data_IF_257696785210
#
_entry.id   IF_257696785210
#
_cell.length_a   1.000
_cell.length_b   1.000
_cell.length_c   1.000
_cell.angle_alpha   90.00
_cell.angle_beta   90.00
_cell.angle_gamma   90.00
#
_symmetry.space_group_name_H-M   'P 1'
#
loop_
_entity.id
_entity.type
_entity.pdbx_description
1 polymer ?
#
# COMPACT_ATOMS: atom_id res chain seq x y z
N UNK A 1 12.00 -7.85 -47.08
CA UNK A 1 11.58 -9.36 -46.51
C UNK A 1 10.97 -8.59 -44.66
N UNK A 2 10.25 -7.65 -44.59
CA UNK A 2 10.04 -7.48 -43.96
C UNK A 2 8.23 -8.49 -43.05
N UNK A 3 8.54 -9.39 -42.02
CA UNK A 3 7.16 -10.41 -42.03
C UNK A 3 6.75 -8.95 -40.97
N UNK A 4 5.77 -8.64 -41.14
CA UNK A 4 4.62 -7.79 -40.02
C UNK A 4 4.62 -9.33 -38.97
N UNK A 5 5.10 -8.93 -37.77
CA UNK A 5 5.14 -9.50 -36.62
C UNK A 5 3.19 -9.73 -36.26
N UNK A 6 2.48 -10.30 -36.07
CA UNK A 6 1.23 -11.02 -35.59
C UNK A 6 0.78 -10.54 -34.49
N UNK A 7 -0.29 -9.75 -33.78
CA UNK A 7 0.43 -9.21 -32.70
C UNK A 7 -0.17 -10.15 -31.26
N UNK A 8 -0.27 -11.53 -31.82
CA UNK A 8 0.15 -12.32 -30.87
C UNK A 8 1.92 -12.92 -30.63
N UNK A 9 2.33 -13.18 -31.57
CA UNK A 9 3.61 -12.91 -31.87
C UNK A 9 4.54 -11.71 -31.43
N UNK A 10 4.05 -10.89 -31.21
CA UNK A 10 4.70 -9.08 -30.60
C UNK A 10 4.51 -9.28 -29.40
N UNK A 11 3.30 -10.21 -28.50
CA UNK A 11 3.03 -9.73 -27.24
C UNK A 11 3.81 -10.79 -26.40
N UNK A 12 3.93 -11.94 -27.09
CA UNK A 12 5.36 -13.46 -27.16
C UNK A 12 6.11 -12.78 -27.06
N UNK A 13 6.62 -12.14 -27.80
CA UNK A 13 8.79 -11.85 -28.43
C UNK A 13 8.94 -10.59 -26.73
N UNK A 14 7.63 -10.54 -26.98
CA UNK A 14 7.80 -9.11 -25.86
C UNK A 14 7.88 -9.68 -24.33
N UNK A 15 6.77 -10.81 -23.99
CA UNK A 15 6.58 -10.79 -22.64
C UNK A 15 8.50 -11.94 -22.13
N UNK A 16 8.60 -13.05 -23.30
CA UNK A 16 9.71 -13.67 -23.03
C UNK A 16 10.68 -12.69 -22.89
N UNK A 17 11.32 -11.55 -23.72
CA UNK A 17 12.19 -10.83 -23.41
C UNK A 17 12.29 -10.08 -22.47
N UNK A 18 11.33 -9.68 -21.92
CA UNK A 18 11.48 -9.22 -20.85
C UNK A 18 11.62 -9.98 -19.57
N UNK A 19 10.98 -11.18 -19.51
CA UNK A 19 10.60 -11.93 -18.83
C UNK A 19 12.55 -12.47 -18.38
N UNK A 20 13.22 -13.08 -20.09
CA UNK A 20 14.88 -13.18 -19.67
C UNK A 20 15.24 -12.05 -19.07
N UNK A 21 15.34 -10.63 -19.42
CA UNK A 21 15.91 -9.76 -19.05
C UNK A 21 15.65 -9.39 -17.16
N UNK A 22 14.60 -9.11 -16.71
CA UNK A 22 14.65 -9.35 -15.68
C UNK A 22 15.20 -10.67 -14.95
N UNK A 23 15.06 -11.64 -15.15
CA UNK A 23 15.75 -12.93 -14.48
C UNK A 23 17.33 -12.40 -14.55
N UNK A 24 18.50 -12.22 -16.06
CA UNK A 24 19.65 -12.30 -15.91
C UNK A 24 20.28 -10.90 -14.81
N UNK A 25 19.23 -9.81 -14.91
CA UNK A 25 19.60 -8.62 -13.96
C UNK A 25 19.48 -8.69 -12.30
N UNK A 26 17.76 -9.78 -12.28
CA UNK A 26 18.12 -9.61 -10.47
C UNK A 26 19.00 -11.03 -10.24
N UNK A 27 19.43 -11.51 -11.10
CA UNK A 27 20.46 -12.92 -10.54
C UNK A 27 21.29 -12.22 -9.76
N UNK A 28 21.81 -11.22 -9.74
CA UNK A 28 22.74 -10.02 -9.35
C UNK A 28 22.49 -10.44 -7.56
N UNK A 29 23.60 -10.80 -6.79
CA UNK A 29 23.38 -10.65 -5.68
C UNK A 29 22.64 -9.15 -4.84
N UNK A 30 22.79 -8.02 -5.86
CA UNK A 30 22.39 -6.78 -5.56
C UNK A 30 20.92 -6.69 -4.86
N UNK A 31 20.48 -7.49 -6.15
CA UNK A 31 18.86 -7.60 -5.92
C UNK A 31 18.48 -8.65 -4.87
N UNK A 32 19.24 -9.53 -4.03
CA UNK A 32 18.73 -10.37 -2.93
C UNK A 32 19.33 -9.45 -1.52
N UNK A 33 19.96 -8.71 -1.50
CA UNK A 33 20.50 -7.72 -0.21
C UNK A 33 19.76 -6.56 0.41
N UNK A 34 19.60 -6.78 1.65
CA UNK A 34 19.24 -6.02 2.31
C UNK A 34 19.44 -4.76 2.33
N UNK A 35 20.65 -4.20 2.58
CA UNK A 35 21.11 -3.37 2.29
C UNK A 35 21.04 -2.28 1.15
N UNK A 36 20.94 -3.23 0.18
CA UNK A 36 21.15 -2.65 -1.16
C UNK A 36 19.35 -2.40 -1.72
N UNK A 37 18.50 -2.91 -1.04
CA UNK A 37 16.90 -2.05 -0.99
C UNK A 37 17.15 -0.83 0.15
N UNK A 38 17.73 -0.54 0.94
CA UNK A 38 17.83 0.41 1.57
C UNK A 38 19.02 1.81 1.03
N UNK A 39 19.71 1.41 0.19
CA UNK A 39 20.74 2.42 -0.28
C UNK A 39 20.28 2.60 -1.52
N UNK A 40 19.49 1.81 -2.38
CA UNK A 40 18.61 2.41 -3.56
C UNK A 40 17.34 3.39 -3.31
N UNK A 41 17.00 3.19 -1.89
CA UNK A 41 15.64 3.60 -1.69
C UNK A 41 16.47 5.38 -1.16
N UNK A 42 17.72 5.38 -0.42
CA UNK A 42 18.03 6.59 0.12
C UNK A 42 19.14 7.61 -1.05
N UNK A 43 19.52 6.78 -2.18
CA UNK A 43 20.31 7.47 -3.33
C UNK A 43 19.38 7.36 -4.57
N UNK A 44 18.67 8.15 -4.81
CA UNK A 44 18.02 8.31 -5.95
C UNK A 44 18.82 8.71 -6.87
N UNK A 45 20.65 9.16 -6.77
CA UNK A 45 21.26 9.71 -7.55
C UNK A 45 22.17 9.07 -7.87
N UNK A 46 21.98 7.03 -7.09
CA UNK A 46 22.63 6.09 -7.88
C UNK A 46 22.70 5.88 -9.32
N UNK A 47 23.46 5.50 -10.01
CA UNK A 47 23.71 4.85 -11.28
C UNK A 47 24.29 3.25 -11.69
N UNK A 48 24.04 2.93 -12.65
CA UNK A 48 24.38 1.64 -13.09
C UNK A 48 25.63 1.56 -13.15
N UNK A 49 26.75 0.63 -13.11
CA UNK A 49 27.54 0.62 -14.27
C UNK A 49 27.80 -0.88 -14.93
N UNK A 50 28.92 -1.43 -15.65
CA UNK A 50 29.41 -2.63 -15.88
C UNK A 50 29.39 -3.07 -14.91
N UNK A 51 30.44 -4.78 -14.85
CA UNK A 51 30.67 -5.35 -14.32
C UNK A 51 32.45 -5.02 -13.48
N UNK A 52 32.94 -4.48 -15.01
CA UNK A 52 34.20 -3.66 -15.03
C UNK A 52 34.49 -2.31 -14.04
N UNK A 53 33.07 -1.90 -13.53
CA UNK A 53 33.03 -0.74 -12.91
C UNK A 53 33.10 0.45 -14.01
N UNK A 54 32.77 0.32 -15.81
CA UNK A 54 33.01 1.06 -16.35
C UNK A 54 31.69 1.73 -16.90
N UNK A 55 31.59 2.80 -16.97
CA UNK A 55 30.32 3.83 -17.74
C UNK A 55 30.39 2.89 -19.00
N UNK A 56 28.96 2.99 -19.71
CA UNK A 56 29.11 3.04 -21.22
C UNK A 56 29.21 4.51 -21.66
N UNK A 57 29.71 4.29 -22.64
CA UNK A 57 30.19 5.82 -23.00
C UNK A 57 29.17 6.82 -23.22
N UNK A 58 28.02 6.70 -23.70
CA UNK A 58 27.32 7.77 -24.17
C UNK A 58 25.76 8.26 -23.35
N UNK A 59 25.57 7.00 -22.24
CA UNK A 59 24.30 7.27 -21.41
C UNK A 59 24.91 7.03 -20.01
N UNK A 60 24.30 7.63 -19.48
CA UNK A 60 24.23 7.41 -17.43
C UNK A 60 22.94 6.56 -17.41
N UNK A 61 23.08 5.12 -17.17
CA UNK A 61 21.75 4.57 -16.44
C UNK A 61 21.70 4.60 -14.87
N UNK A 62 20.77 5.91 -14.70
CA UNK A 62 20.11 6.13 -13.51
C UNK A 62 19.63 4.82 -13.01
N UNK A 63 19.67 4.01 -11.44
CA UNK A 63 19.19 3.48 -10.86
C UNK A 63 17.48 3.47 -10.72
N UNK A 64 17.13 4.82 -10.86
CA UNK A 64 15.67 5.29 -10.25
C UNK A 64 15.10 4.96 -11.53
N UNK A 65 15.84 5.33 -12.74
CA UNK A 65 15.31 5.18 -14.34
C UNK A 65 14.96 3.60 -14.75
N UNK A 66 15.54 2.61 -13.94
CA UNK A 66 15.50 1.25 -13.67
C UNK A 66 14.37 0.95 -13.22
N UNK A 67 14.26 1.15 -12.08
CA UNK A 67 12.63 1.13 -10.55
C UNK A 67 11.65 1.71 -11.69
N UNK A 68 11.92 2.31 -11.88
CA UNK A 68 10.04 3.21 -12.26
C UNK A 68 10.15 2.42 -14.03
N UNK A 69 11.21 2.11 -14.92
CA UNK A 69 10.95 0.92 -15.87
C UNK A 69 10.05 -0.31 -15.21
N UNK A 70 10.65 -0.55 -14.24
CA UNK A 70 9.92 -1.98 -13.49
C UNK A 70 8.58 -1.21 -12.93
N UNK A 71 8.20 -0.76 -12.66
CA UNK A 71 7.32 -0.14 -11.74
C UNK A 71 6.20 0.01 -13.33
N UNK A 72 6.59 0.40 -14.00
CA UNK A 72 5.56 0.85 -15.28
C UNK A 72 5.34 -0.45 -15.74
N UNK A 73 6.59 -1.47 -15.95
CA UNK A 73 6.06 -2.75 -16.74
C UNK A 73 5.18 -3.55 -15.78
N UNK A 74 5.36 -4.25 -14.28
CA UNK A 74 4.53 -4.24 -13.42
C UNK A 74 3.16 -3.45 -13.29
N UNK A 75 2.84 -2.67 -13.62
CA UNK A 75 1.42 -1.53 -13.62
C UNK A 75 0.57 -2.12 -14.87
N UNK A 76 1.43 -2.30 -16.19
CA UNK A 76 1.15 -2.56 -17.35
C UNK A 76 0.45 -4.10 -17.37
N UNK A 77 0.77 -4.83 -17.17
CA UNK A 77 1.04 -6.10 -16.72
C UNK A 77 -0.36 -6.41 -15.67
N UNK A 78 -0.71 -5.66 -14.70
CA UNK A 78 -1.82 -5.78 -13.82
C UNK A 78 -2.73 -5.15 -14.32
N UNK A 79 -2.92 -4.47 -14.98
CA UNK A 79 -4.17 -3.65 -16.28
C UNK A 79 -4.34 -4.74 -17.01
N UNK A 80 -3.43 -5.05 -17.89
CA UNK A 80 -3.77 -6.70 -18.76
C UNK A 80 -4.64 -7.37 -18.06
N UNK A 81 -3.61 -8.30 -17.09
CA UNK A 81 -4.30 -9.02 -16.72
C UNK A 81 -5.43 -8.99 -15.82
N UNK A 82 -5.83 -7.80 -15.79
CA UNK A 82 -7.76 -7.47 -15.17
C UNK A 82 -8.69 -7.67 -16.17
N UNK A 83 -8.48 -6.30 -17.13
CA UNK A 83 -8.87 -6.05 -18.39
C UNK A 83 -9.05 -6.76 -19.58
N UNK A 84 -8.23 -7.56 -20.00
CA UNK A 84 -7.64 -8.14 -21.10
C UNK A 84 -7.48 -9.83 -20.65
N UNK A 85 -7.73 -10.73 -20.06
CA UNK A 85 -7.27 -11.51 -19.63
C UNK A 85 -7.16 -12.62 -20.66
N UNK A 86 -8.64 -12.44 -21.34
CA UNK A 86 -8.69 -13.67 -22.78
C UNK A 86 -7.45 -13.48 -23.75
N UNK A 87 -7.47 -12.35 -24.19
CA UNK A 87 -6.16 -11.96 -24.65
C UNK A 87 -4.89 -12.60 -25.08
N UNK A 88 -4.91 -12.40 -23.39
CA UNK A 88 -3.57 -12.74 -22.63
C UNK A 88 -3.33 -13.82 -22.06
N UNK A 89 -3.88 -15.01 -22.23
CA UNK A 89 -4.51 -16.11 -21.64
C UNK A 89 -3.26 -16.88 -21.68
N UNK A 90 -2.54 -17.40 -23.00
CA UNK A 90 -1.39 -17.84 -23.01
C UNK A 90 -0.08 -17.43 -22.35
N UNK A 91 -0.44 -16.50 -22.06
CA UNK A 91 0.95 -15.54 -21.90
C UNK A 91 1.08 -15.24 -20.14
N UNK A 92 -0.39 -15.39 -19.58
CA UNK A 92 -0.39 -15.42 -18.35
C UNK A 92 0.44 -15.96 -16.98
N UNK A 93 0.54 -17.47 -17.60
CA UNK A 93 1.92 -17.31 -16.27
C UNK A 93 2.99 -16.94 -16.56
N UNK A 94 3.86 -16.45 -17.75
CA UNK A 94 4.81 -15.83 -17.93
C UNK A 94 4.49 -14.43 -17.31
N UNK A 95 3.44 -13.70 -17.41
CA UNK A 95 3.50 -12.47 -16.80
C UNK A 95 3.22 -12.54 -15.04
N UNK A 96 2.68 -13.27 -14.89
CA UNK A 96 2.80 -13.42 -13.54
C UNK A 96 4.03 -13.55 -12.94
N UNK A 97 5.06 -14.50 -13.62
CA UNK A 97 6.18 -14.62 -13.32
C UNK A 97 7.04 -13.41 -13.05
N UNK A 98 6.80 -12.83 -14.09
CA UNK A 98 7.28 -10.93 -14.31
C UNK A 98 7.09 -10.03 -13.19
N UNK A 99 5.62 -10.36 -12.56
CA UNK A 99 4.92 -9.70 -11.59
C UNK A 99 5.64 -10.21 -9.88
N UNK A 100 5.85 -11.26 -10.10
CA UNK A 100 6.68 -11.64 -8.97
C UNK A 100 8.35 -11.34 -8.65
N UNK A 101 9.34 -11.42 -9.98
CA UNK A 101 10.03 -11.08 -10.08
C UNK A 101 10.74 -9.55 -10.03
N UNK A 102 9.64 -8.77 -9.89
CA UNK A 102 9.50 -7.92 -9.78
C UNK A 102 9.24 -6.99 -8.39
N UNK A 103 8.19 -7.61 -8.10
CA UNK A 103 8.16 -7.69 -6.22
C UNK A 103 9.24 -8.35 -5.55
N UNK A 104 9.57 -9.37 -5.91
CA UNK A 104 10.92 -9.81 -5.09
C UNK A 104 12.16 -9.03 -5.09
N UNK A 105 12.48 -8.27 -6.43
CA UNK A 105 13.09 -7.46 -6.67
C UNK A 105 13.28 -6.27 -5.53
N UNK A 106 12.08 -5.47 -5.14
CA UNK A 106 11.70 -4.74 -4.48
C UNK A 106 11.47 -3.66 -5.72
N UNK A 107 11.80 -3.40 -6.88
CA UNK A 107 11.66 -2.66 -7.87
C UNK A 107 10.44 -2.03 -7.27
N UNK A 108 9.25 -2.41 -7.44
CA UNK A 108 8.38 -1.80 -7.16
C UNK A 108 7.86 -0.76 -6.54
N UNK A 109 8.34 -1.43 -4.88
CA UNK A 109 8.47 -0.42 -3.66
C UNK A 109 9.39 0.52 -3.56
N UNK A 110 10.51 0.77 -4.45
CA UNK A 110 11.04 1.65 -4.43
C UNK A 110 11.06 2.73 -5.65
N UNK A 111 10.38 2.17 -6.66
CA UNK A 111 9.28 3.25 -7.85
C UNK A 111 8.39 3.98 -7.33
N UNK A 112 7.84 3.23 -5.88
CA UNK A 112 6.81 3.82 -5.42
C UNK A 112 7.43 5.39 -4.54
N UNK A 113 8.39 5.23 -4.49
CA UNK A 113 9.17 6.05 -3.42
C UNK A 113 8.31 6.25 -2.11
N UNK A 114 7.82 4.91 -1.81
CA UNK A 114 6.96 4.93 0.05
C UNK A 114 8.19 4.29 0.68
N UNK A 115 7.93 4.67 2.20
CA UNK A 115 9.24 4.10 3.20
C UNK A 115 8.61 3.02 3.71
N UNK A 116 7.01 3.12 3.80
CA UNK A 116 6.12 1.83 4.28
C UNK A 116 6.37 0.56 3.37
N UNK A 117 6.57 0.82 1.95
CA UNK A 117 6.59 -0.46 1.12
C UNK A 117 8.10 -1.30 1.17
N UNK A 118 8.99 -0.36 1.72
CA UNK A 118 10.15 -1.09 1.73
C UNK A 118 10.10 -1.93 2.83
N UNK A 119 9.60 -2.82 4.04
CA UNK A 119 8.89 -3.48 4.96
C UNK A 119 8.63 -4.50 4.20
N UNK A 120 7.26 -4.40 3.53
CA UNK A 120 7.30 -5.40 2.45
C UNK A 120 8.24 -6.20 1.94
N UNK A 121 8.93 -5.49 0.83
CA UNK A 121 9.89 -5.46 0.02
C UNK A 121 11.20 -6.42 0.70
N UNK A 122 11.47 -5.75 2.09
CA UNK A 122 12.59 -6.56 3.36
C UNK A 122 12.20 -7.73 3.01
N UNK A 123 10.78 -7.94 3.53
CA UNK A 123 10.63 -10.17 3.34
C UNK A 123 11.06 -11.02 2.11
N UNK A 124 11.60 -10.28 0.96
CA UNK A 124 12.42 -10.88 -0.12
C UNK A 124 13.54 -11.00 -0.15
N UNK A 125 14.53 -10.31 0.77
CA UNK A 125 16.10 -10.40 1.00
C UNK A 125 16.57 -11.52 1.80
N UNK A 126 17.90 -11.85 1.39
CA UNK A 126 18.45 -12.57 2.68
C UNK A 126 18.67 -12.04 3.82
N UNK A 127 18.97 -12.67 4.69
CA UNK A 127 19.02 -12.28 5.97
C UNK A 127 19.33 -13.14 7.25
N UNK A 128 20.75 -12.72 7.58
CA UNK A 128 20.94 -13.84 8.72
C UNK A 128 20.20 -14.37 9.93
N UNK A 129 19.35 -13.22 10.09
CA UNK A 129 18.40 -13.40 11.22
C UNK A 129 16.56 -12.72 11.01
N UNK A 130 15.66 -12.73 11.12
CA UNK A 130 14.72 -11.64 11.19
C UNK A 130 14.55 -11.00 10.95
N UNK A 131 15.15 -10.43 12.60
CA UNK A 131 15.26 -9.12 12.81
C UNK A 131 16.09 -7.95 12.06
N UNK A 132 16.88 -8.50 11.43
CA UNK A 132 17.93 -7.87 10.27
C UNK A 132 16.68 -6.70 9.99
N UNK A 133 15.44 -7.66 8.91
CA UNK A 133 15.00 -6.63 8.16
C UNK A 133 14.47 -5.55 8.63
N UNK A 134 14.14 -5.70 9.90
CA UNK A 134 13.64 -4.45 10.89
C UNK A 134 15.20 -3.24 10.68
N UNK A 135 16.12 -3.97 11.24
CA UNK A 135 17.24 -2.79 11.22
C UNK A 135 18.32 -2.40 9.83
N UNK A 136 18.06 -3.30 9.07
CA UNK A 136 18.41 -3.03 7.85
C UNK A 136 17.28 -1.66 7.14
N UNK A 137 16.56 -0.90 7.66
CA UNK A 137 15.49 -0.51 6.83
C UNK A 137 15.53 0.80 7.86
N UNK A 138 15.38 0.76 9.26
CA UNK A 138 14.86 1.77 10.17
C UNK A 138 15.38 2.92 9.80
N UNK A 139 16.74 3.31 9.31
CA UNK A 139 17.30 3.87 8.72
C UNK A 139 16.90 4.99 7.95
N UNK A 140 16.13 4.26 6.65
CA UNK A 140 15.16 5.27 5.97
C UNK A 140 13.89 5.95 6.68
N UNK A 141 13.60 5.60 8.01
CA UNK A 141 12.68 6.19 9.07
C UNK A 141 13.16 7.02 9.60
N UNK A 142 14.73 7.14 9.66
CA UNK A 142 15.47 8.03 10.67
C UNK A 142 15.33 7.30 12.11
N UNK A 143 15.09 6.08 12.26
CA UNK A 143 14.58 5.38 13.65
C UNK A 143 15.82 4.54 14.09
N UNK A 144 16.11 4.43 16.00
CA UNK A 144 17.07 4.06 15.98
C UNK A 144 16.11 3.23 17.63
N UNK A 145 16.11 1.66 17.37
CA UNK A 145 15.08 0.71 17.84
C UNK A 145 15.68 -0.46 18.25
N UNK A 146 15.31 -1.61 19.33
CA UNK A 146 15.83 -2.84 19.27
C UNK A 146 17.57 -2.63 20.43
N UNK A 147 18.37 -3.22 20.03
CA UNK A 147 19.54 -3.17 20.46
C UNK A 147 20.19 -1.98 20.10
N UNK A 148 19.93 -0.98 19.27
CA UNK A 148 20.99 0.21 18.47
C UNK A 148 20.22 0.67 19.17
N UNK A 149 18.97 0.82 20.06
CA UNK A 149 18.94 1.91 21.25
C UNK A 149 19.29 1.57 22.39
N UNK A 150 19.11 -0.28 23.11
CA UNK A 150 19.88 -0.25 23.82
C UNK A 150 20.47 -1.47 23.81
N UNK A 151 22.11 -1.42 23.73
CA UNK A 151 23.27 -2.55 23.55
C UNK A 151 23.06 -3.69 24.39
N UNK A 152 22.43 -3.47 25.35
CA UNK A 152 22.92 -4.15 26.56
C UNK A 152 21.66 -4.90 26.78
N UNK A 153 20.54 -4.76 25.99
CA UNK A 153 18.89 -5.65 26.29
C UNK A 153 18.80 -6.34 25.01
N UNK A 154 18.97 -7.72 24.94
CA UNK A 154 18.20 -8.95 23.81
C UNK A 154 16.86 -8.39 23.48
N UNK A 155 16.60 -7.97 22.49
CA UNK A 155 15.55 -7.64 22.12
C UNK A 155 15.14 -8.54 20.89
N UNK A 156 13.50 -9.44 21.16
CA UNK A 156 13.21 -10.63 20.18
C UNK A 156 12.41 -9.43 18.89
N UNK A 157 12.16 -10.77 18.03
CA UNK A 157 11.35 -10.10 17.01
C UNK A 157 10.22 -9.03 16.94
N UNK A 158 9.32 -9.81 17.51
CA UNK A 158 7.71 -9.42 17.97
C UNK A 158 8.00 -8.27 18.86
N UNK A 159 9.07 -8.11 19.83
CA UNK A 159 9.59 -6.49 20.49
C UNK A 159 9.27 -5.76 19.43
N UNK A 160 10.62 -6.08 18.88
CA UNK A 160 11.16 -4.96 17.72
C UNK A 160 10.30 -4.80 16.86
N UNK A 161 9.24 -5.50 16.00
CA UNK A 161 8.45 -5.26 15.30
C UNK A 161 6.94 -4.05 16.15
N UNK A 162 7.15 -4.81 17.72
CA UNK A 162 6.08 -3.54 18.16
C UNK A 162 6.68 -1.75 18.26
N UNK A 163 8.36 -2.26 18.76
CA UNK A 163 8.99 -0.81 18.19
C UNK A 163 8.56 -0.18 17.51
N UNK A 164 8.54 -0.99 16.33
CA UNK A 164 9.04 -0.44 14.80
C UNK A 164 7.61 0.32 14.48
N UNK A 165 6.47 -0.23 14.89
CA UNK A 165 5.31 0.12 14.16
C UNK A 165 4.66 1.31 15.14
N UNK A 166 4.86 1.05 16.37
CA UNK A 166 4.91 2.42 17.44
C UNK A 166 5.62 3.72 16.84
N UNK A 167 6.56 3.36 16.62
CA UNK A 167 7.78 4.71 16.18
C UNK A 167 7.33 5.08 14.49
N UNK A 168 6.09 4.62 14.04
CA UNK A 168 6.13 4.64 12.54
C UNK A 168 4.86 5.67 13.13
N UNK A 169 3.53 5.22 13.69
CA UNK A 169 2.82 6.05 14.22
C UNK A 169 2.79 7.47 14.89
N UNK A 170 4.14 7.32 15.86
CA UNK A 170 4.65 8.58 16.15
C UNK A 170 5.08 10.13 15.39
N UNK A 171 5.55 9.24 13.91
CA UNK A 171 5.90 10.04 12.77
C UNK A 171 4.76 10.53 12.40
N UNK A 172 3.65 9.38 11.81
CA UNK A 172 3.09 10.01 11.30
C UNK A 172 1.91 8.49 10.87
N UNK A 173 0.80 8.56 12.31
CA UNK A 173 -0.11 7.59 11.72
C UNK A 173 -1.10 7.34 10.28
N UNK A 174 -0.94 8.63 9.59
CA UNK A 174 -0.89 8.81 8.44
C UNK A 174 -0.77 8.05 7.56
N UNK A 175 0.79 8.00 7.70
CA UNK A 175 1.29 6.76 6.81
C UNK A 175 1.65 5.12 7.31
N UNK A 176 1.70 5.27 8.63
CA UNK A 176 1.68 3.95 9.16
C UNK A 176 0.54 3.42 9.36
N UNK A 177 -0.95 3.88 8.82
CA UNK A 177 -2.12 3.47 8.23
C UNK A 177 -2.25 3.23 7.23
N UNK A 178 -1.86 3.89 6.02
CA UNK A 178 -1.80 3.80 5.19
C UNK A 178 -1.38 2.29 3.93
N UNK A 179 -1.68 0.97 4.82
CA UNK A 179 -1.02 -0.02 3.59
C UNK A 179 -2.51 -0.91 3.54
N UNK A 180 -1.97 -2.42 3.21
CA UNK A 180 -2.93 -3.23 3.56
C UNK A 180 -2.30 -4.57 4.05
N UNK A 181 -2.91 -5.91 4.33
CA UNK A 181 -2.48 -6.83 5.11
C UNK A 181 -2.46 -7.58 3.95
N UNK A 182 -1.70 -8.30 3.42
CA UNK A 182 -1.98 -9.14 2.03
C UNK A 182 -2.23 -10.85 2.45
N UNK A 183 -2.24 -10.77 3.82
CA UNK A 183 -2.59 -12.25 4.85
C UNK A 183 -2.81 -11.86 5.98
N UNK A 184 -3.52 -13.10 6.59
CA UNK A 184 -4.10 -12.84 8.01
C UNK A 184 -3.28 -11.97 8.82
N UNK A 185 -3.67 -11.25 9.65
CA UNK A 185 -2.83 -10.80 10.72
C UNK A 185 -2.70 -11.27 11.65
N UNK A 186 -1.92 -11.22 12.82
CA UNK A 186 -2.17 -12.33 14.40
C UNK A 186 -3.11 -11.11 14.74
N UNK A 187 -3.85 -11.83 15.74
CA UNK A 187 -4.54 -11.30 16.76
C UNK A 187 -3.95 -10.64 17.51
N UNK A 188 -4.80 -9.28 17.56
CA UNK A 188 -4.21 -7.99 18.51
C UNK A 188 -3.07 -7.28 17.33
N UNK A 189 -2.92 -7.56 16.19
CA UNK A 189 -1.89 -6.85 15.64
C UNK A 189 -2.15 -6.15 14.48
N UNK A 190 -3.99 -6.04 14.18
CA UNK A 190 -4.28 -5.93 13.17
C UNK A 190 -3.70 -4.27 11.98
N UNK A 191 -3.66 -3.64 12.84
CA UNK A 191 -2.63 -1.90 13.43
C UNK A 191 -1.38 -2.18 12.92
N UNK A 192 -1.17 -2.95 13.11
CA UNK A 192 0.68 -2.95 13.03
C UNK A 192 1.16 -3.28 11.58
N UNK A 193 2.26 -2.14 10.79
CA UNK A 193 2.87 -3.02 9.65
C UNK A 193 3.36 -4.08 10.24
N UNK A 194 3.40 -5.13 8.90
CA UNK A 194 4.12 -5.99 8.82
C UNK A 194 4.88 -6.47 7.51
N UNK A 195 5.70 -7.37 7.37
CA UNK A 195 6.72 -7.86 6.32
C UNK A 195 5.17 -8.49 4.83
N UNK A 196 4.16 -8.77 5.63
CA UNK A 196 3.16 -9.35 4.68
C UNK A 196 2.39 -7.70 4.05
N UNK A 197 2.62 -6.51 4.37
CA UNK A 197 1.78 -5.31 4.31
C UNK A 197 2.24 -4.74 3.22
N UNK A 198 1.44 -3.85 2.46
CA UNK A 198 1.44 -3.60 1.02
C UNK A 198 1.34 -1.94 0.71
N UNK A 199 1.55 -1.47 0.21
CA UNK A 199 0.88 0.30 -0.09
C UNK A 199 0.26 0.54 -1.38
N UNK A 200 -1.10 0.45 -1.48
CA UNK A 200 -1.69 0.88 -2.93
C UNK A 200 -0.76 2.24 -3.33
N UNK A 201 -1.23 2.03 -4.88
CA UNK A 201 -0.67 3.33 -5.68
C UNK A 201 -1.07 4.88 -5.53
N UNK A 202 -2.55 4.65 -5.16
CA UNK A 202 -2.78 6.01 -4.68
C UNK A 202 -2.67 6.64 -3.47
N UNK A 203 -1.70 5.82 -2.36
CA UNK A 203 -1.21 6.37 -0.92
C UNK A 203 0.48 6.13 -1.26
N UNK A 204 0.69 5.93 -2.38
CA UNK A 204 2.27 6.13 -3.08
C UNK A 204 2.78 7.63 -3.83
N UNK A 205 3.64 8.67 -2.86
CA UNK A 205 4.23 9.67 -3.65
C UNK A 205 3.21 10.74 -3.72
N UNK A 206 1.82 10.31 -3.64
CA UNK A 206 0.50 11.66 -3.45
C UNK A 206 0.56 12.40 -2.65
N UNK A 207 0.88 11.63 -1.24
CA UNK A 207 0.72 12.10 -0.11
C UNK A 207 1.86 13.32 0.42
N UNK A 208 1.43 14.49 -0.03
CA UNK A 208 2.48 15.75 0.34
C UNK A 208 1.90 16.09 2.04
N UNK A 209 2.75 15.98 2.93
CA UNK A 209 2.66 16.70 3.76
C UNK A 209 0.84 16.64 4.56
N UNK A 210 0.88 15.36 4.99
CA UNK A 210 -0.53 14.52 5.66
C UNK A 210 -0.69 15.66 6.91
N UNK A 211 -2.07 15.90 7.02
CA UNK A 211 -2.26 16.60 8.41
C UNK A 211 -3.12 15.68 9.03
N UNK A 212 -2.70 15.36 10.47
CA UNK A 212 -3.34 14.03 10.68
C UNK A 212 -4.56 15.09 12.08
N UNK A 213 -5.43 13.97 11.98
CA UNK A 213 -6.79 14.48 12.84
C UNK A 213 -6.67 13.29 13.87
N UNK A 214 -6.11 12.37 13.64
CA UNK A 214 -5.94 11.24 15.06
C UNK A 214 -4.47 11.32 15.56
N UNK A 215 -4.81 10.41 16.51
CA UNK A 215 -3.64 9.55 17.51
C UNK A 215 -3.91 8.30 17.73
N UNK A 216 -2.76 7.33 17.61
CA UNK A 216 -2.85 6.20 18.20
C UNK A 216 -1.86 5.88 19.21
N UNK A 217 -2.85 5.84 20.67
CA UNK A 217 -1.62 5.99 21.96
C UNK A 217 -1.97 4.55 22.59
N UNK A 218 -0.20 4.41 22.74
CA UNK A 218 -0.49 3.23 23.33
C UNK A 218 -0.04 3.49 24.86
N UNK A 219 -1.01 2.45 25.24
CA UNK A 219 -1.10 2.35 26.64
C UNK A 219 0.08 0.99 27.82
N UNK A 220 -0.09 -0.12 27.05
CA UNK A 220 1.42 -0.98 27.27
C UNK A 220 1.39 -1.88 25.88
N UNK A 221 2.07 -3.04 25.55
CA UNK A 221 2.68 -3.76 24.69
C UNK A 221 1.68 -4.14 23.66
N UNK A 222 0.75 -4.52 24.41
CA UNK A 222 -0.66 -5.23 23.63
C UNK A 222 -1.58 -4.39 23.57
N UNK A 223 -2.23 -2.78 23.88
CA UNK A 223 -2.86 -1.89 24.29
C UNK A 223 -2.98 -1.37 23.48
N UNK A 224 -3.36 -0.56 22.34
CA UNK A 224 -3.89 0.90 21.60
C UNK A 224 -4.76 1.02 21.39
N UNK A 225 -4.92 2.16 21.10
CA UNK A 225 -6.21 3.08 21.06
C UNK A 225 -6.13 3.77 20.09
N UNK A 226 -7.37 4.10 19.20
CA UNK A 226 -7.73 5.48 17.74
C UNK A 226 -8.05 6.17 18.82
N UNK A 227 -7.78 7.45 18.83
CA UNK A 227 -8.55 8.51 19.58
C UNK A 227 -8.24 9.93 18.07
N UNK A 228 -9.49 10.19 18.16
CA UNK A 228 -10.07 11.43 17.25
C UNK A 228 -11.21 11.46 16.81
N UNK A 229 -11.51 11.73 15.61
CA UNK A 229 -13.03 11.63 14.93
C UNK A 229 -13.20 10.33 14.28
N UNK A 230 -14.14 9.48 14.79
CA UNK A 230 -15.01 8.49 13.37
C UNK A 230 -16.42 8.82 13.61
N UNK A 231 -17.28 7.95 12.42
CA UNK A 231 -18.26 7.63 11.84
C UNK A 231 -18.66 6.58 11.38
N UNK A 232 -20.12 6.55 11.45
CA UNK A 232 -20.27 5.44 10.87
C UNK A 232 -20.07 5.09 9.39
N UNK A 233 -19.66 3.38 8.96
CA UNK A 233 -19.35 3.34 7.52
C UNK A 233 -20.12 3.34 6.69
N UNK A 234 -21.68 3.30 6.85
CA UNK A 234 -22.41 3.24 6.01
C UNK A 234 -22.70 5.16 5.71
N UNK A 235 -22.72 5.81 7.04
CA UNK A 235 -22.98 7.24 7.05
C UNK A 235 -22.28 7.93 5.42
N UNK A 236 -20.81 7.12 5.80
CA UNK A 236 -19.60 8.03 4.73
C UNK A 236 -19.85 7.55 3.38
N UNK A 237 -20.10 6.09 3.50
CA UNK A 237 -20.19 5.71 1.97
C UNK A 237 -21.32 6.21 1.12
N UNK A 238 -22.80 6.43 1.81
CA UNK A 238 -23.77 7.54 1.57
C UNK A 238 -23.22 8.73 0.58
N UNK A 239 -22.56 9.88 1.57
CA UNK A 239 -21.80 10.84 1.48
C UNK A 239 -21.24 10.32 0.18
N UNK A 240 -20.07 9.78 -0.26
CA UNK A 240 -19.61 8.97 -1.64
C UNK A 240 -20.13 8.58 -2.38
N UNK A 241 -21.10 8.28 -2.51
CA UNK A 241 -22.31 8.55 -3.54
C UNK A 241 -23.18 9.43 -4.25
N UNK A 242 -23.78 10.51 -2.99
CA UNK A 242 -24.32 11.89 -2.96
C UNK A 242 -22.94 12.70 -3.86
N UNK A 243 -21.98 12.87 -2.95
CA UNK A 243 -21.10 13.55 -3.92
C UNK A 243 -20.42 12.88 -5.33
N UNK A 244 -20.52 11.66 -5.61
CA UNK A 244 -20.06 10.94 -6.89
C UNK A 244 -21.18 11.35 -7.84
N UNK A 245 -22.66 11.95 -7.60
CA UNK A 245 -23.82 12.00 -8.71
C UNK A 245 -23.41 13.73 -8.61
N UNK A 246 -22.98 14.69 -8.34
CA UNK A 246 -23.12 16.18 -8.26
C UNK A 246 -22.84 16.34 -9.19
N UNK A 247 -23.92 16.98 -9.96
CA UNK A 247 -23.97 18.18 -11.25
C UNK A 247 -22.34 19.16 -11.39
N UNK A 248 -21.97 19.26 -10.47
CA UNK A 248 -20.62 20.00 -10.54
C UNK A 248 -19.61 19.32 -11.05
N UNK A 249 -19.53 18.14 -10.70
CA UNK A 249 -18.46 17.04 -11.22
C UNK A 249 -18.43 17.03 -12.88
N UNK A 250 -17.58 17.05 -14.04
CA UNK A 250 -17.16 17.06 -15.25
C UNK A 250 -17.42 15.44 -15.84
N UNK A 251 -17.33 14.67 -14.40
CA UNK A 251 -17.01 12.99 -15.05
C UNK A 251 -17.44 12.39 -13.29
N UNK A 252 -18.47 11.25 -13.55
CA UNK A 252 -19.06 10.52 -12.79
C UNK A 252 -17.93 9.43 -12.26
N UNK A 253 -17.30 9.72 -11.46
CA UNK A 253 -16.00 8.79 -11.31
C UNK A 253 -15.92 8.42 -9.54
N UNK A 254 -15.93 7.91 -9.30
CA UNK A 254 -16.24 7.64 -7.59
C UNK A 254 -15.21 8.92 -7.01
N UNK A 255 -15.49 9.44 -5.86
CA UNK A 255 -14.51 10.73 -5.09
C UNK A 255 -13.83 9.36 -3.72
N UNK A 256 -13.76 8.16 -3.96
CA UNK A 256 -13.34 7.16 -2.52
C UNK A 256 -12.57 6.60 -3.64
N UNK A 257 -11.58 6.01 -2.85
CA UNK A 257 -10.89 4.87 -3.53
C UNK A 257 -10.69 3.73 -1.60
N UNK A 258 -10.93 2.51 -1.71
CA UNK A 258 -11.22 1.45 -0.60
C UNK A 258 -10.13 0.13 -0.56
N UNK A 259 -9.31 0.14 0.51
CA UNK A 259 -8.33 -0.77 0.02
C UNK A 259 -8.64 -1.57 1.36
N UNK A 260 -8.48 -3.10 1.06
CA UNK A 260 -9.03 -3.42 1.90
C UNK A 260 -7.76 -5.10 2.70
N UNK A 261 -7.53 -4.76 3.88
CA UNK A 261 -6.88 -6.05 4.51
C UNK A 261 -7.03 -7.38 4.47
N UNK A 262 -6.43 -8.41 3.85
CA UNK A 262 -6.86 -9.98 3.95
C UNK A 262 -7.60 -10.44 5.04
N UNK A 263 -8.88 -10.62 4.80
CA UNK A 263 -9.47 -10.92 5.71
C UNK A 263 -10.34 -12.49 5.86
N UNK A 264 -9.84 -14.07 6.31
CA UNK A 264 -9.95 -14.81 5.85
C UNK A 264 -11.70 -15.48 5.54
N UNK A 265 -12.69 -14.62 6.99
CA UNK A 265 -13.79 -14.89 6.84
C UNK A 265 -14.55 -13.83 5.85
N UNK A 266 -13.87 -13.13 4.88
CA UNK A 266 -14.44 -12.82 3.88
C UNK A 266 -14.15 -12.90 2.68
N UNK A 267 -13.47 -13.91 2.53
CA UNK A 267 -12.88 -14.26 1.19
C UNK A 267 -13.61 -15.29 0.17
N UNK A 268 -14.73 -15.74 1.09
CA UNK A 268 -15.77 -16.43 0.18
C UNK A 268 -16.84 -15.31 0.10
N UNK A 269 -17.09 -13.86 0.41
CA UNK A 269 -18.04 -13.27 0.76
C UNK A 269 -18.32 -12.21 -0.10
N UNK A 270 -16.73 -11.79 -0.35
CA UNK A 270 -16.19 -10.83 -1.60
C UNK A 270 -15.79 -11.28 -3.05
N UNK A 271 -15.69 -11.25 -3.81
CA UNK A 271 -15.47 -10.90 -5.34
C UNK A 271 -13.86 -10.52 -5.13
N UNK A 272 -13.13 -11.46 -5.97
CA UNK A 272 -11.76 -11.60 -5.80
C UNK A 272 -10.84 -10.55 -6.28
N UNK A 273 -11.78 -9.35 -6.79
CA UNK A 273 -11.25 -8.41 -7.26
C UNK A 273 -11.20 -7.36 -5.99
N UNK A 274 -12.07 -7.32 -5.28
CA UNK A 274 -11.61 -6.40 -3.59
C UNK A 274 -10.66 -6.67 -3.32
N UNK A 275 -9.83 -7.35 -3.38
CA UNK A 275 -8.69 -7.91 -2.93
C UNK A 275 -7.59 -6.98 -3.69
N UNK A 276 -7.66 -5.90 -4.99
CA UNK A 276 -7.02 -5.73 -5.86
C UNK A 276 -6.00 -4.41 -5.27
N UNK A 277 -5.28 -4.74 -4.95
CA UNK A 277 -4.15 -3.72 -4.51
C UNK A 277 -4.17 -2.29 -5.12
N UNK A 278 -4.78 -2.31 -6.28
CA UNK A 278 -4.60 -0.87 -7.67
C UNK A 278 -6.06 -1.02 -8.20
N UNK A 279 -7.14 -1.33 -7.42
CA UNK A 279 -8.17 -0.98 -8.46
C UNK A 279 -9.00 0.34 -8.61
N UNK A 280 -8.92 0.21 -10.09
CA UNK A 280 -9.41 1.80 -10.71
C UNK A 280 -10.23 2.58 -9.73
N UNK A 281 -9.98 3.99 -9.87
CA UNK A 281 -11.60 4.84 -9.81
C UNK A 281 -12.48 4.12 -10.63
N UNK A 282 -13.37 3.35 -10.15
CA UNK A 282 -15.00 3.21 -10.80
C UNK A 282 -15.92 3.09 -9.44
N UNK A 283 -16.91 2.58 -10.60
CA UNK A 283 -18.01 2.14 -9.69
C UNK A 283 -18.00 0.95 -8.77
N UNK A 284 -17.39 0.05 -9.01
CA UNK A 284 -16.59 -0.90 -7.94
C UNK A 284 -16.22 -0.37 -6.84
N UNK A 285 -15.80 0.71 -6.58
CA UNK A 285 -15.43 1.07 -5.58
C UNK A 285 -16.97 1.19 -4.36
N UNK A 286 -18.29 1.89 -5.33
CA UNK A 286 -19.23 2.05 -4.87
C UNK A 286 -19.83 0.57 -3.98
N UNK A 287 -19.79 -0.55 -5.31
CA UNK A 287 -19.68 -1.88 -4.82
C UNK A 287 -19.19 -2.20 -3.54
N UNK A 288 -17.87 -2.41 -3.55
CA UNK A 288 -17.18 -2.63 -2.32
C UNK A 288 -17.96 -1.95 -0.94
N UNK A 289 -17.92 -0.64 -1.05
CA UNK A 289 -18.65 -0.11 -0.13
C UNK A 289 -20.25 -1.15 0.66
N UNK A 290 -20.86 -1.69 -0.46
CA UNK A 290 -22.22 -2.16 -0.82
C UNK A 290 -21.78 -3.20 0.22
N UNK A 291 -20.84 -4.09 -0.54
CA UNK A 291 -20.62 -5.23 0.10
C UNK A 291 -19.91 -5.37 1.53
N UNK A 292 -19.40 -4.38 1.99
CA UNK A 292 -18.95 -4.24 3.22
C UNK A 292 -20.22 -4.39 4.33
N UNK A 293 -21.16 -3.48 3.95
CA UNK A 293 -22.08 -3.08 4.88
C UNK A 293 -23.33 -4.65 4.63
N UNK A 294 -23.53 -5.22 3.51
CA UNK A 294 -24.25 -6.08 3.76
C UNK A 294 -23.52 -7.28 4.08
N UNK A 295 -21.79 -7.68 4.36
CA UNK A 295 -21.09 -8.44 5.00
C UNK A 295 -20.93 -8.30 6.31
N UNK A 296 -21.17 -7.27 6.50
CA UNK A 296 -20.12 -6.75 8.45
C UNK A 296 -21.63 -5.90 9.11
N UNK A 297 -23.08 -6.32 8.93
CA UNK A 297 -23.95 -5.17 9.06
C UNK A 297 -23.58 -5.14 10.58
N UNK A 298 -23.67 -3.43 10.84
CA UNK A 298 -23.94 -3.08 11.87
C UNK A 298 -22.43 -2.89 13.20
N UNK A 299 -21.14 -3.23 12.73
CA UNK A 299 -20.32 -3.08 13.06
C UNK A 299 -19.21 -2.26 12.98
N UNK A 300 -19.24 -1.76 11.37
CA UNK A 300 -18.38 -0.78 10.52
C UNK A 300 -17.91 0.47 10.97
N UNK A 301 -16.95 1.08 11.18
CA UNK A 301 -16.89 2.32 11.71
C UNK A 301 -15.56 2.86 10.95
N UNK A 302 -15.37 4.41 10.63
CA UNK A 302 -14.23 4.92 10.02
C UNK A 302 -13.66 5.78 11.15
N UNK A 303 -12.68 5.71 11.51
CA UNK A 303 -11.56 6.82 12.33
C UNK A 303 -10.98 7.47 11.08
N UNK A 304 -11.33 8.99 11.27
CA UNK A 304 -10.54 9.66 10.36
C UNK A 304 -8.80 9.91 10.61
N UNK A 305 -7.98 9.15 10.06
CA UNK A 305 -6.84 9.57 9.82
C UNK A 305 -6.08 10.82 9.81
N UNK A 306 -6.93 11.23 8.73
CA UNK A 306 -6.32 12.76 8.29
C UNK A 306 -6.69 13.89 7.05
N UNK A 307 -5.63 14.77 6.85
CA UNK A 307 -6.24 15.46 4.93
C UNK A 307 -4.83 15.55 4.94
N UNK A 308 -4.86 16.00 3.64
CA UNK A 308 -3.31 15.95 2.79
C UNK A 308 -3.95 16.46 1.67
N UNK A 309 -3.23 17.73 0.86
CA UNK A 309 -3.05 18.26 -0.11
C UNK A 309 -2.16 17.41 -1.46
N UNK A 310 -3.31 16.97 -2.56
CA UNK A 310 -2.43 16.01 -3.61
C UNK A 310 -2.88 16.88 -4.71
N UNK A 311 -2.17 16.39 -6.04
CA UNK A 311 -3.01 16.88 -7.17
C UNK A 311 -3.48 15.90 -7.87
N UNK A 312 -4.21 16.26 -8.19
CA UNK A 312 -5.45 15.01 -9.25
C UNK A 312 -5.79 15.77 -10.47
N UNK A 313 -5.75 15.11 -11.23
CA UNK A 313 -5.52 16.10 -12.73
C UNK A 313 -5.26 17.01 -13.06
N UNK A 314 -4.45 17.53 -12.66
CA UNK A 314 -3.98 18.88 -13.34
C UNK A 314 -4.68 20.36 -12.00
N UNK A 315 -5.01 19.57 -10.36
CA UNK A 315 -5.71 20.43 -9.80
C UNK A 315 -5.74 20.26 -8.28
N UNK A 316 -4.80 21.04 -7.79
CA UNK A 316 -5.30 20.69 -6.27
C UNK A 316 -6.59 20.56 -5.60
N UNK A 317 -6.73 19.22 -5.07
CA UNK A 317 -7.23 18.68 -4.47
C UNK A 317 -7.20 18.39 -3.06
N UNK A 318 -7.98 18.52 -1.63
CA UNK A 318 -7.97 18.23 -0.58
C UNK A 318 -8.54 16.76 -0.55
N UNK A 319 -8.04 15.81 -0.41
CA UNK A 319 -8.30 14.72 0.44
C UNK A 319 -7.70 14.25 1.88
N UNK A 320 -8.81 13.04 1.87
CA UNK A 320 -9.02 12.79 3.21
C UNK A 320 -8.86 11.12 3.44
N UNK A 321 -8.05 10.47 5.02
CA UNK A 321 -7.45 9.23 4.69
C UNK A 321 -8.53 8.77 6.02
N UNK A 322 -9.07 7.48 5.73
CA UNK A 322 -9.90 6.99 6.82
C UNK A 322 -9.50 5.51 7.49
N UNK A 323 -9.28 5.29 8.45
CA UNK A 323 -9.25 3.67 8.93
C UNK A 323 -10.62 2.87 9.30
N UNK A 324 -10.73 1.46 8.33
CA UNK A 324 -11.78 0.92 8.54
C UNK A 324 -11.91 -0.26 9.59
N UNK A 325 -12.50 0.13 10.59
CA UNK A 325 -12.79 -0.60 11.42
C UNK A 325 -13.46 -1.39 11.85
N UNK A 326 -13.49 -2.48 12.58
CA UNK A 326 -14.83 -3.65 12.62
C UNK A 326 -14.76 -3.65 13.91
N UNK A 327 -16.36 -3.30 14.60
CA UNK A 327 -15.68 -3.85 15.93
C UNK A 327 -16.04 -5.20 16.21
N UNK A 328 -15.70 -5.85 17.13
CA UNK A 328 -15.42 -7.59 17.46
C UNK A 328 -16.69 -8.21 17.99
N UNK A 329 -17.51 -9.10 17.03
CA UNK A 329 -18.71 -9.40 17.37
C UNK A 329 -18.33 -10.38 18.36
N UNK A 330 -17.16 -11.34 18.36
CA UNK A 330 -16.90 -13.01 19.08
C UNK A 330 -15.99 -12.67 20.35
N UNK A 331 -16.14 -11.34 20.91
CA UNK A 331 -15.09 -11.17 21.54
C UNK A 331 -15.35 -9.81 22.31
N UNK A 332 -14.30 -9.14 23.00
CA UNK A 332 -15.38 -7.88 23.56
C UNK A 332 -15.44 -6.99 22.82
N UNK A 333 -16.84 -6.60 23.04
CA UNK A 333 -17.12 -5.12 22.07
C UNK A 333 -16.37 -4.08 22.12
N UNK A 334 -15.78 -3.86 23.03
CA UNK A 334 -14.81 -2.65 23.06
C UNK A 334 -13.62 -2.43 22.06
N UNK A 335 -13.38 -3.54 21.28
CA UNK A 335 -12.26 -3.46 20.81
C UNK A 335 -12.61 -3.76 18.78
N UNK A 336 -11.71 -3.21 18.50
CA UNK A 336 -11.87 -2.84 16.88
C UNK A 336 -10.43 -3.53 15.83
N UNK A 337 -10.50 -4.13 15.73
CA UNK A 337 -10.17 -5.09 14.39
C UNK A 337 -10.22 -4.05 13.07
N UNK A 338 -9.03 -3.94 12.32
CA UNK A 338 -8.80 -3.77 10.95
C UNK A 338 -9.49 -3.92 10.01
N UNK A 339 -9.94 -3.95 9.23
CA UNK A 339 -10.02 -4.21 7.99
C UNK A 339 -9.51 -3.53 6.90
N UNK A 340 -9.31 -2.29 6.86
CA UNK A 340 -8.54 -1.75 5.84
C UNK A 340 -8.70 -0.54 5.86
N UNK A 341 -8.70 0.38 4.34
CA UNK A 341 -8.51 2.04 4.58
C UNK A 341 -9.44 2.67 3.37
N UNK A 342 -9.24 3.67 3.54
CA UNK A 342 -9.65 4.30 2.62
C UNK A 342 -9.52 5.77 2.34
N UNK A 343 -9.20 6.38 1.24
CA UNK A 343 -9.14 7.80 0.89
C UNK A 343 -10.00 8.26 0.02
N UNK A 344 -10.35 9.49 0.00
CA UNK A 344 -11.24 10.28 -0.66
C UNK A 344 -11.07 11.55 -1.07
N UNK A 345 -11.34 12.23 -2.17
CA UNK A 345 -11.72 13.56 -2.48
C UNK A 345 -12.52 14.06 -1.56
N UNK A 346 -11.84 15.12 -1.04
CA UNK A 346 -13.28 16.89 -0.52
C UNK A 346 -13.14 17.40 -1.92
N UNK A 347 -15.04 17.35 -1.70
CA UNK A 347 -15.42 18.11 -3.26
C UNK A 347 -16.15 18.86 -2.51
N UNK A 348 -15.64 20.47 -2.42
CA UNK A 348 -15.74 21.64 -2.11
C UNK A 348 -17.33 21.87 -2.75
N UNK A 349 -18.34 21.81 -2.07
CA UNK A 349 -19.52 21.66 -2.88
C UNK A 349 -20.75 22.38 -2.05
N UNK A 350 -19.85 23.74 -1.54
CA UNK A 350 -20.88 24.26 -0.57
C UNK A 350 -21.24 23.64 0.58
N UNK A 351 -22.87 23.51 0.60
CA UNK A 351 -23.29 22.96 2.22
C UNK A 351 -23.08 21.89 2.35
N UNK A 352 -22.88 20.98 1.05
CA UNK A 352 -22.88 19.14 1.48
C UNK A 352 -21.05 18.81 1.64
N UNK A 353 -20.19 19.95 1.98
CA UNK A 353 -18.45 18.89 2.57
C UNK A 353 -18.46 17.98 3.32
N UNK A 354 -17.66 17.33 3.13
CA UNK A 354 -17.06 16.58 4.48
C UNK A 354 -17.73 16.79 6.07
N UNK A 355 -17.98 17.71 6.22
CA UNK A 355 -18.74 18.14 7.86
C UNK A 355 -19.55 17.92 8.05
N UNK A 356 -20.89 16.97 6.47
CA UNK A 356 -22.54 16.89 7.05
C UNK A 356 -22.41 15.44 7.23
N UNK A 357 -20.86 14.73 7.33
CA UNK A 357 -20.74 12.79 8.04
C UNK A 357 -20.82 13.90 9.38
N UNK A 358 -21.70 13.10 10.17
CA UNK A 358 -21.47 12.92 11.77
C UNK A 358 -20.38 12.13 12.25
N UNK A 359 -19.29 13.17 11.95
CA UNK A 359 -18.16 12.87 13.13
C UNK A 359 -18.18 13.28 14.42
N UNK A 360 -18.20 12.34 14.98
CA UNK A 360 -17.98 11.62 16.47
C UNK A 360 -16.46 11.75 17.30
N UNK A 361 -16.09 12.28 18.23
CA UNK A 361 -15.15 12.52 19.28
C UNK A 361 -15.35 10.71 19.26
N UNK A 362 -13.84 9.94 19.58
CA UNK A 362 -13.74 8.49 19.55
C UNK A 362 -12.45 8.41 20.41
N UNK A 363 -12.47 7.37 21.03
CA UNK A 363 -11.32 6.28 22.00
C UNK A 363 -11.55 5.06 21.56
N UNK A 364 -11.04 4.52 20.27
CA UNK A 364 -11.99 2.88 20.16
C UNK A 364 -10.40 2.02 20.85
N UNK A 365 -10.43 1.30 21.24
CA UNK A 365 -9.22 0.11 21.71
C UNK A 365 -9.35 -0.85 20.30
N UNK A 366 -8.02 -0.98 19.75
CA UNK A 366 -7.28 -1.34 18.56
C UNK A 366 -7.26 -2.71 18.89
N UNK A 367 -7.21 -3.84 17.99
CA UNK A 367 -7.16 -5.30 18.19
C UNK A 367 -6.39 -5.51 16.82
#
# INVERSE_FOLDING_TARGET
MSYELTSAEARRLWSETVLNSLQTVFDDPWFSSLWTLQEAFLRTDAYILGREGVKTETVIYFLSSFYTACGSIYRKIVTVLAEEEILWEPLVPCLKKILELVEASGCYALSANSPIALYGAARYRKTSRPSDRIYGIMQVFGLVLGESADPNRTIGVEELENQFSRSLNERSVFLAQTFVHLGASNAGKSWQVSEYSAVPEVARGGITRPEPNCEIVFEDNENSRFVGKSCGFSALSQYWREVSRSPTRAINVPVQTIHLDYLPELEDRLPWWCWSLDLGFDERQHDISRWLIEAIPSSLVVGLLGSYKGIKRGRVTRSFAGLILRQNATGDPSRYSRVGFCLWEDVDSGSNGIATVNWQECNLRLE
#
